data_IF_207819108317
#
_entry.id   IF_207819108317
#
_cell.length_a   1.000
_cell.length_b   1.000
_cell.length_c   1.000
_cell.angle_alpha   90.00
_cell.angle_beta   90.00
_cell.angle_gamma   90.00
#
_symmetry.space_group_name_H-M   'P 1'
#
loop_
_entity.id
_entity.type
_entity.pdbx_description
1 polymer ?
#
# COMPACT_ATOMS: atom_id res chain seq x y z
N UNK A 1 -2.60 -2.58 -19.41
CA UNK A 1 -1.09 -2.50 -19.20
C UNK A 1 -0.08 -1.63 -19.41
N UNK A 2 0.86 -0.81 -18.66
CA UNK A 2 1.72 -0.54 -19.46
C UNK A 2 2.60 -0.73 -20.53
N UNK A 3 2.78 -1.70 -20.79
CA UNK A 3 3.54 -2.69 -22.20
C UNK A 3 3.42 -2.21 -23.56
N UNK A 4 2.32 -2.60 -23.69
CA UNK A 4 1.23 -2.85 -24.42
C UNK A 4 -0.21 -2.04 -24.46
N UNK A 5 -0.81 -1.39 -23.60
CA UNK A 5 -2.05 -0.92 -23.43
C UNK A 5 -3.32 -2.06 -23.32
N UNK A 6 -3.04 -3.20 -23.28
CA UNK A 6 -4.07 -3.89 -23.07
C UNK A 6 -4.71 -4.40 -21.96
N UNK A 7 -5.55 -4.84 -21.62
CA UNK A 7 -5.92 -5.95 -20.41
C UNK A 7 -5.25 -7.70 -20.04
N UNK A 8 -5.06 -7.63 -18.75
CA UNK A 8 -4.91 -9.11 -19.11
C UNK A 8 -6.48 -10.03 -18.68
N UNK A 9 -7.23 -8.99 -18.01
CA UNK A 9 -8.57 -10.37 -17.42
C UNK A 9 -9.66 -9.96 -18.56
N UNK A 10 -10.34 -10.70 -18.94
CA UNK A 10 -11.27 -10.67 -20.33
C UNK A 10 -12.66 -11.99 -19.30
N UNK A 11 -13.67 -11.13 -19.85
CA UNK A 11 -15.00 -12.34 -19.66
C UNK A 11 -15.57 -12.40 -20.98
N UNK A 12 -15.98 -13.74 -21.98
CA UNK A 12 -16.57 -13.64 -23.17
C UNK A 12 -15.90 -12.91 -24.37
N UNK A 13 -14.42 -12.35 -24.31
CA UNK A 13 -13.54 -11.55 -25.13
C UNK A 13 -13.52 -10.04 -24.75
N UNK A 14 -14.64 -9.60 -23.85
CA UNK A 14 -14.17 -8.44 -23.44
C UNK A 14 -13.34 -8.31 -22.56
N UNK A 15 -12.90 -7.20 -22.40
CA UNK A 15 -11.84 -6.76 -22.00
C UNK A 15 -12.39 -6.35 -20.40
N UNK A 16 -11.95 -6.78 -18.95
CA UNK A 16 -12.10 -5.80 -17.79
C UNK A 16 -11.16 -5.56 -17.55
N UNK A 17 -10.83 -3.95 -17.06
CA UNK A 17 -9.63 -3.07 -16.65
C UNK A 17 -9.18 -3.56 -15.94
N UNK A 18 -7.74 -2.73 -15.66
CA UNK A 18 -7.17 -2.92 -14.29
C UNK A 18 -7.19 -1.93 -13.10
N UNK A 19 -7.18 -1.93 -12.67
CA UNK A 19 -7.43 -0.55 -11.14
C UNK A 19 -5.53 -0.84 -10.28
N UNK A 20 -5.31 0.22 -10.59
CA UNK A 20 -4.33 0.94 -9.80
C UNK A 20 -2.66 -0.06 -10.45
N UNK A 21 -3.03 -0.62 -11.45
CA UNK A 21 -1.92 -1.89 -11.93
C UNK A 21 -1.53 -2.87 -10.88
N UNK A 22 -2.70 -2.95 -9.75
CA UNK A 22 -2.67 -4.00 -8.94
C UNK A 22 -3.69 -5.33 -9.35
N UNK A 23 -5.18 -4.84 -9.47
CA UNK A 23 -6.09 -5.87 -9.48
C UNK A 23 -6.04 -6.48 -8.53
N UNK A 24 -6.23 -6.57 -7.33
CA UNK A 24 -6.05 -7.53 -5.86
C UNK A 24 -6.61 -8.45 -5.70
N UNK A 25 -8.14 -7.90 -6.55
CA UNK A 25 -9.63 -8.50 -6.24
C UNK A 25 -9.61 -9.89 -7.57
N UNK A 26 -8.75 -10.15 -7.36
CA UNK A 26 -8.92 -11.66 -8.48
C UNK A 26 -7.58 -12.90 -7.88
N UNK A 27 -8.35 -14.20 -7.94
CA UNK A 27 -7.40 -15.27 -7.33
C UNK A 27 -5.68 -14.95 -8.28
N UNK A 28 -5.74 -14.76 -9.41
CA UNK A 28 -4.39 -14.63 -10.34
C UNK A 28 -4.67 -12.84 -10.62
N UNK A 29 -3.44 -12.31 -10.56
CA UNK A 29 -3.32 -11.00 -11.39
C UNK A 29 -1.97 -11.02 -11.74
N UNK A 30 -2.02 -10.10 -13.08
CA UNK A 30 -0.59 -9.71 -13.83
C UNK A 30 -0.30 -8.50 -13.52
N UNK A 31 1.33 -8.03 -12.86
CA UNK A 31 1.62 -6.95 -12.33
C UNK A 31 2.66 -6.63 -12.99
N UNK A 32 3.13 -5.48 -12.96
CA UNK A 32 4.35 -4.80 -13.12
C UNK A 32 5.54 -5.16 -12.32
N UNK A 33 7.07 -5.65 -12.91
CA UNK A 33 7.60 -5.81 -11.34
C UNK A 33 7.79 -5.01 -11.10
N UNK A 34 7.99 -3.91 -11.13
CA UNK A 34 8.25 -2.02 -10.10
C UNK A 34 7.34 -2.28 -9.59
N UNK A 35 6.25 -2.69 -9.49
CA UNK A 35 4.95 -2.30 -8.65
C UNK A 35 5.13 -3.79 -7.28
N UNK A 36 5.80 -4.80 -7.75
CA UNK A 36 5.94 -5.61 -6.81
C UNK A 36 7.31 -6.03 -6.23
N UNK A 37 6.95 -5.99 -4.77
CA UNK A 37 8.19 -6.02 -4.11
C UNK A 37 8.57 -7.48 -3.03
N UNK A 38 9.25 -8.14 -3.44
CA UNK A 38 9.48 -9.16 -3.03
C UNK A 38 10.10 -9.06 -1.38
N UNK A 39 9.26 -9.70 -0.82
CA UNK A 39 9.38 -9.55 1.14
C UNK A 39 9.92 -10.61 1.66
N UNK A 40 10.46 -10.67 3.33
CA UNK A 40 10.53 -12.27 3.23
C UNK A 40 9.52 -13.15 3.79
N UNK A 41 10.06 -14.51 3.14
CA UNK A 41 8.82 -15.27 3.26
C UNK A 41 8.37 -15.86 4.77
N UNK A 42 8.83 -15.04 5.66
CA UNK A 42 7.72 -15.55 6.89
C UNK A 42 7.00 -14.20 7.41
N UNK A 43 7.48 -13.11 6.75
CA UNK A 43 7.25 -11.81 7.45
C UNK A 43 5.26 -12.16 7.31
N UNK A 44 4.37 -11.49 8.93
CA UNK A 44 3.08 -11.59 8.59
C UNK A 44 2.86 -10.17 7.58
N UNK A 45 1.51 -10.59 6.68
CA UNK A 45 1.35 -9.73 5.49
C UNK A 45 1.00 -8.77 6.15
N UNK A 46 0.23 -8.33 7.21
CA UNK A 46 0.13 -6.93 7.96
C UNK A 46 0.92 -5.97 8.37
N UNK A 47 1.55 -4.75 7.59
CA UNK A 47 2.40 -3.62 8.21
C UNK A 47 1.94 -2.64 7.70
N UNK A 48 2.21 -1.61 8.38
CA UNK A 48 1.63 0.00 8.81
C UNK A 48 3.27 0.85 8.22
N UNK A 49 3.02 1.74 7.68
CA UNK A 49 4.20 3.00 7.53
C UNK A 49 3.67 4.21 6.70
N UNK A 50 3.24 4.90 7.49
CA UNK A 50 3.49 6.49 7.04
C UNK A 50 4.39 7.52 7.62
N UNK A 51 4.39 7.59 8.94
CA UNK A 51 4.77 8.79 9.72
C UNK A 51 6.41 8.85 9.70
N UNK A 52 6.53 8.04 9.58
CA UNK A 52 8.79 7.73 10.07
C UNK A 52 9.48 8.12 8.98
N UNK A 53 9.13 8.43 7.59
CA UNK A 53 9.53 9.12 6.87
C UNK A 53 9.06 10.73 6.08
N UNK A 54 8.23 11.25 6.25
CA UNK A 54 7.88 12.25 6.18
C UNK A 54 7.48 14.05 7.23
N UNK A 55 7.59 13.45 8.45
CA UNK A 55 6.85 14.32 9.53
C UNK A 55 8.32 14.01 10.69
N UNK A 56 9.31 13.74 10.54
CA UNK A 56 10.81 13.56 11.04
C UNK A 56 10.51 13.94 12.75
N UNK A 57 8.89 13.22 13.45
CA UNK A 57 8.91 13.61 14.93
C UNK A 57 10.12 13.44 15.65
N UNK A 58 10.63 14.50 16.27
CA UNK A 58 11.16 14.84 17.51
C UNK A 58 10.91 14.15 18.70
N UNK A 59 11.47 12.88 19.64
CA UNK A 59 11.56 12.48 20.57
C UNK A 59 10.55 13.91 21.29
N UNK A 60 9.66 13.45 22.11
CA UNK A 60 8.36 13.95 23.21
C UNK A 60 8.07 15.59 22.28
N UNK A 61 7.91 15.04 21.06
CA UNK A 61 6.79 16.05 20.25
C UNK A 61 5.79 15.72 20.83
N UNK A 62 4.48 16.74 20.77
CA UNK A 62 3.55 16.26 20.87
C UNK A 62 2.49 16.46 19.05
N UNK A 63 2.24 15.77 18.51
CA UNK A 63 1.17 15.36 17.16
C UNK A 63 -0.04 15.23 17.16
N UNK A 64 -0.67 16.47 16.64
CA UNK A 64 -2.04 16.32 16.11
C UNK A 64 -2.52 15.43 15.16
N UNK A 65 -3.74 14.20 14.68
CA UNK A 65 -3.69 13.53 14.22
C UNK A 65 -5.52 13.84 13.92
N UNK A 66 -5.73 14.14 12.69
CA UNK A 66 -6.92 14.74 11.91
C UNK A 66 -7.74 13.08 10.72
N UNK A 67 -8.24 12.64 11.51
CA UNK A 67 -9.26 11.41 10.95
C UNK A 67 -8.71 9.90 11.37
N UNK A 68 -8.97 9.11 11.91
CA UNK A 68 -8.62 7.80 12.67
C UNK A 68 -9.28 6.62 12.17
N UNK A 69 -9.17 6.56 10.70
CA UNK A 69 -9.30 5.56 9.88
C UNK A 69 -7.93 4.96 9.31
N UNK A 70 -8.05 4.09 8.98
CA UNK A 70 -6.49 3.08 8.55
C UNK A 70 -5.78 3.70 8.68
N UNK A 71 -5.52 5.04 7.59
CA UNK A 71 -4.34 6.10 7.60
C UNK A 71 -3.97 6.68 9.27
N UNK A 72 -5.02 7.11 9.25
CA UNK A 72 -4.90 7.77 10.61
C UNK A 72 -4.59 7.09 11.82
N UNK A 73 -4.81 5.61 11.76
CA UNK A 73 -4.10 4.73 12.87
C UNK A 73 -2.33 4.47 12.36
N UNK A 74 -2.35 4.27 11.35
CA UNK A 74 -0.98 4.46 10.72
C UNK A 74 -0.42 5.06 11.14
N UNK A 75 -0.91 6.55 10.79
CA UNK A 75 -0.02 7.54 11.30
C UNK A 75 0.32 7.73 12.97
N UNK A 76 -0.88 7.69 13.83
CA UNK A 76 -0.73 7.20 15.32
C UNK A 76 0.53 6.49 15.79
N UNK A 77 0.29 5.08 15.11
CA UNK A 77 1.77 4.25 15.18
C UNK A 77 2.95 4.27 14.92
N UNK A 78 3.32 5.35 13.91
CA UNK A 78 4.69 5.84 13.53
C UNK A 78 4.85 7.11 14.38
N UNK A 79 3.82 7.54 14.79
CA UNK A 79 3.96 8.45 16.15
C UNK A 79 4.65 8.01 17.42
N UNK A 80 3.79 6.69 17.89
CA UNK A 80 4.16 5.88 19.11
C UNK A 80 5.71 6.10 18.66
N UNK A 81 5.86 4.70 17.80
CA UNK A 81 7.16 4.35 17.45
C UNK A 81 8.87 5.69 17.21
N UNK A 82 8.15 6.41 17.00
CA UNK A 82 8.77 7.89 16.77
C UNK A 82 8.94 8.88 18.28
N UNK A 83 8.67 7.75 19.53
CA UNK A 83 8.47 8.29 21.02
C UNK A 83 7.96 10.09 20.69
N UNK A 84 6.73 10.10 19.61
CA UNK A 84 6.66 11.51 20.28
C UNK A 84 4.83 11.39 21.01
#
# INVERSE_FOLDING_TARGET
MLNDGKSRFSINGQPIYHFVGTSTFSEYTVVHVGCVAKIYPAAPLDSLGATLNVAKLKKGSSVAIFGLRAVGLAATEGARIASA
#
